data_IF_916611195226
#
_entry.id   IF_916611195226
#
_cell.length_a   1.000
_cell.length_b   1.000
_cell.length_c   1.000
_cell.angle_alpha   90.00
_cell.angle_beta   90.00
_cell.angle_gamma   90.00
#
_symmetry.space_group_name_H-M   'P 1'
#
loop_
_entity.id
_entity.type
_entity.pdbx_description
1 polymer ?
#
# COMPACT_ATOMS: atom_id res chain seq x y z
N UNK A 1 15.26 11.88 2.07
CA UNK A 1 14.20 11.63 3.48
C UNK A 1 14.58 10.29 3.18
N UNK A 2 14.62 9.40 4.64
CA UNK A 2 15.21 8.26 5.02
C UNK A 2 13.93 7.37 4.12
N UNK A 3 14.68 5.81 4.20
CA UNK A 3 13.53 5.46 3.39
C UNK A 3 12.04 4.75 4.38
N UNK A 4 12.61 4.51 5.65
CA UNK A 4 11.65 4.40 6.62
C UNK A 4 10.34 5.35 6.88
N UNK A 5 10.82 6.31 6.67
CA UNK A 5 10.05 7.90 6.56
C UNK A 5 8.76 7.53 5.89
N UNK A 6 9.69 7.48 4.45
CA UNK A 6 8.93 7.33 3.06
C UNK A 6 8.16 6.05 3.18
N UNK A 7 8.01 5.28 3.42
CA UNK A 7 7.09 3.69 4.08
C UNK A 7 6.18 4.47 4.88
N UNK A 8 6.43 4.87 6.13
CA UNK A 8 5.86 5.56 7.10
C UNK A 8 4.59 6.47 6.79
N UNK A 9 4.90 7.38 5.55
CA UNK A 9 4.45 8.42 4.37
C UNK A 9 2.93 7.31 3.81
N UNK A 10 4.04 6.54 3.15
CA UNK A 10 2.99 5.83 2.04
C UNK A 10 1.79 4.70 3.24
N UNK A 11 1.99 4.25 4.40
CA UNK A 11 1.19 3.87 5.48
C UNK A 11 0.15 4.85 5.69
N UNK A 12 0.07 6.21 5.95
CA UNK A 12 -0.70 6.09 6.04
C UNK A 12 -1.65 7.05 4.74
N UNK A 13 -0.90 7.12 3.92
CA UNK A 13 -2.08 6.99 2.54
C UNK A 13 -2.76 5.99 2.46
N UNK A 14 -1.92 4.78 2.34
CA UNK A 14 -3.39 3.52 2.46
C UNK A 14 -4.06 3.67 3.59
N UNK A 15 -3.83 4.50 4.56
CA UNK A 15 -4.60 4.78 5.72
C UNK A 15 -5.94 4.87 5.52
N UNK A 16 -6.11 6.15 4.18
CA UNK A 16 -7.16 7.15 3.73
C UNK A 16 -8.13 5.90 3.02
N UNK A 17 -7.79 4.60 2.49
CA UNK A 17 -8.63 3.96 2.45
C UNK A 17 -9.59 3.26 2.92
N UNK A 18 -9.26 3.49 4.52
CA UNK A 18 -10.53 3.17 5.46
C UNK A 18 -11.60 4.07 5.70
N UNK A 19 -12.11 4.53 4.55
CA UNK A 19 -13.24 5.19 4.48
C UNK A 19 -14.67 4.59 4.28
N UNK A 20 -15.40 5.64 4.45
CA UNK A 20 -17.23 4.61 4.71
C UNK A 20 -18.20 4.23 3.56
N UNK A 21 -16.98 4.97 2.18
CA UNK A 21 -17.32 4.48 0.41
C UNK A 21 -16.85 4.05 0.49
N UNK A 22 -15.91 3.10 0.84
CA UNK A 22 -14.89 2.02 0.45
C UNK A 22 -15.37 0.62 1.22
N UNK A 23 -15.74 -0.77 0.59
CA UNK A 23 -16.40 -2.30 0.90
C UNK A 23 -16.02 -2.14 1.80
N UNK A 24 -15.90 -2.99 3.39
CA UNK A 24 -15.73 -3.35 4.54
C UNK A 24 -14.32 -4.47 4.19
N UNK A 25 -14.38 -5.48 2.92
CA UNK A 25 -13.69 -6.41 2.83
C UNK A 25 -11.98 -5.68 2.38
N UNK A 26 -12.36 -4.45 1.48
CA UNK A 26 -10.98 -3.62 1.06
C UNK A 26 -10.82 -2.69 1.97
N UNK A 27 -11.29 -1.99 2.83
CA UNK A 27 -10.87 -1.46 4.04
C UNK A 27 -9.92 -2.45 5.01
N UNK A 28 -10.31 -3.79 5.10
CA UNK A 28 -9.70 -4.91 5.64
C UNK A 28 -8.41 -4.87 5.71
N UNK A 29 -8.78 -5.37 3.86
CA UNK A 29 -7.22 -5.80 3.62
C UNK A 29 -6.68 -4.79 3.19
N UNK A 30 -6.90 -3.17 2.94
CA UNK A 30 -5.41 -2.26 2.93
C UNK A 30 -4.65 -2.34 4.28
N UNK A 31 -5.52 -2.08 5.53
CA UNK A 31 -4.96 -2.50 6.68
C UNK A 31 -3.84 -3.31 6.92
N UNK A 32 -4.52 -4.75 6.64
CA UNK A 32 -4.17 -5.99 6.68
C UNK A 32 -2.57 -5.84 5.92
N UNK A 33 -2.50 -5.61 4.23
CA UNK A 33 -1.24 -5.19 3.60
C UNK A 33 -0.37 -4.62 4.70
N UNK A 34 -0.69 -3.50 5.05
CA UNK A 34 0.17 -2.36 5.80
C UNK A 34 0.97 -2.87 6.54
N UNK A 35 -0.20 -3.72 8.07
CA UNK A 35 0.41 -4.66 9.06
C UNK A 35 1.28 -5.35 8.77
N UNK A 36 1.24 -6.22 8.03
CA UNK A 36 1.75 -7.81 7.77
C UNK A 36 3.06 -7.75 6.78
N UNK A 37 2.93 -6.62 5.71
CA UNK A 37 3.85 -6.29 4.85
C UNK A 37 4.68 -5.03 4.74
N UNK A 38 4.13 -3.92 4.66
CA UNK A 38 4.30 -2.37 4.59
C UNK A 38 5.35 -2.08 6.04
N UNK A 39 4.89 -2.15 7.14
CA UNK A 39 5.51 -1.79 8.39
C UNK A 39 6.24 -3.04 9.26
N UNK A 40 6.13 -4.47 8.34
CA UNK A 40 6.91 -5.51 9.10
C UNK A 40 8.13 -5.37 9.06
N UNK A 41 8.91 -4.40 10.02
CA UNK A 41 10.46 -4.36 10.19
C UNK A 41 11.10 -6.06 10.30
N UNK A 42 10.63 -6.99 10.82
CA UNK A 42 10.78 -8.44 10.77
C UNK A 42 11.25 -8.90 9.23
N UNK A 43 10.64 -8.67 8.45
CA UNK A 43 11.23 -8.38 6.84
C UNK A 43 11.93 -7.49 6.20
N UNK A 44 12.79 -7.80 5.00
CA UNK A 44 13.72 -6.97 4.51
C UNK A 44 12.84 -5.68 3.86
N UNK A 45 13.27 -5.09 3.75
CA UNK A 45 12.70 -3.50 2.92
C UNK A 45 12.00 -3.93 1.47
N UNK A 46 12.94 -4.27 0.41
CA UNK A 46 12.50 -4.81 -0.99
C UNK A 46 11.36 -5.89 -0.71
N UNK A 47 11.31 -7.01 0.01
CA UNK A 47 10.45 -7.93 0.46
C UNK A 47 8.87 -7.27 0.61
N UNK A 48 9.39 -6.18 1.89
CA UNK A 48 8.01 -5.13 2.57
C UNK A 48 7.56 -4.30 0.90
N UNK A 49 8.11 -3.90 0.15
CA UNK A 49 7.65 -2.94 -0.87
C UNK A 49 6.89 -3.82 -1.89
N UNK A 50 7.49 -5.05 -2.49
CA UNK A 50 7.42 -5.69 -3.37
C UNK A 50 5.95 -5.99 -2.82
N UNK A 51 5.96 -7.00 -2.08
CA UNK A 51 4.37 -7.72 -1.38
C UNK A 51 3.51 -6.44 -1.13
N UNK A 52 3.87 -5.59 -0.47
CA UNK A 52 2.89 -4.35 -0.56
C UNK A 52 2.18 -3.75 -1.97
N UNK A 53 2.98 -3.61 -3.17
CA UNK A 53 2.59 -3.21 -4.52
C UNK A 53 1.75 -4.83 -4.99
N UNK A 54 2.51 -6.14 -4.67
CA UNK A 54 1.23 -7.24 -5.21
C UNK A 54 -0.32 -7.07 -4.35
N UNK A 55 0.14 -6.78 -3.27
CA UNK A 55 -1.57 -6.79 -2.71
C UNK A 55 -2.26 -5.71 -2.48
N UNK A 56 -1.80 -4.39 -3.22
CA UNK A 56 -2.22 -3.36 -3.47
C UNK A 56 -3.13 -3.20 -4.80
N UNK A 57 -2.40 -3.99 -5.83
CA UNK A 57 -2.82 -4.75 -7.01
C UNK A 57 -4.12 -5.19 -7.15
N UNK A 58 -4.44 -6.42 -6.32
CA UNK A 58 -5.41 -7.16 -6.00
C UNK A 58 -6.44 -6.63 -5.20
N UNK A 59 -6.29 -5.76 -5.07
CA UNK A 59 -6.88 -4.59 -4.23
C UNK A 59 -7.49 -3.49 -5.59
N UNK A 60 -6.18 -3.67 -6.15
CA UNK A 60 -7.30 -2.33 -7.84
C UNK A 60 -7.96 -3.34 -8.19
N UNK A 61 -8.06 -4.67 -8.51
CA UNK A 61 -8.26 -5.54 -9.96
C UNK A 61 -10.56 -5.70 -9.09
N UNK A 62 -10.79 -5.11 -8.10
CA UNK A 62 -11.47 -5.61 -7.03
C UNK A 62 -12.51 -4.67 -7.84
N UNK A 63 -13.78 -5.07 -7.97
CA UNK A 63 -14.87 -4.26 -9.39
C UNK A 63 -15.63 -3.51 -8.08
N UNK A 64 -15.45 -3.47 -7.11
CA UNK A 64 -16.53 -2.57 -5.93
C UNK A 64 -15.25 -1.72 -5.23
N UNK A 65 -14.28 -1.06 -6.04
CA UNK A 65 -13.46 -0.20 -5.94
C UNK A 65 -14.03 1.33 -5.87
N UNK A 66 -14.10 1.92 -5.31
CA UNK A 66 -14.49 3.54 -6.00
C UNK A 66 -13.32 3.86 -7.17
N UNK A 67 -13.03 4.67 -7.97
CA UNK A 67 -12.29 5.12 -8.62
C UNK A 67 -11.11 5.90 -8.49
N UNK A 68 -11.98 7.01 -7.25
CA UNK A 68 -10.89 7.64 -6.63
C UNK A 68 -9.71 7.08 -5.38
N UNK A 69 -10.24 5.85 -4.98
CA UNK A 69 -9.27 5.04 -4.58
C UNK A 69 -8.20 4.14 -5.12
N UNK A 70 -8.79 3.61 -6.21
CA UNK A 70 -8.32 3.21 -7.31
C UNK A 70 -7.27 3.95 -7.88
N UNK A 71 -7.46 5.13 -8.07
CA UNK A 71 -5.88 6.07 -8.44
C UNK A 71 -5.03 6.32 -7.44
N UNK A 72 -5.73 6.24 -5.70
CA UNK A 72 -4.58 6.38 -4.68
C UNK A 72 -4.18 5.21 -4.54
N UNK A 73 -4.54 3.80 -4.97
CA UNK A 73 -3.75 2.77 -5.03
C UNK A 73 -2.75 3.05 -6.24
N UNK A 74 -2.48 3.30 -7.23
CA UNK A 74 -1.69 3.48 -8.40
C UNK A 74 -0.62 4.63 -7.78
N UNK A 75 -1.23 5.49 -7.32
CA UNK A 75 0.16 6.38 -6.69
C UNK A 75 0.76 6.15 -5.54
N UNK A 76 0.03 5.12 -4.97
CA UNK A 76 1.07 4.21 -4.01
C UNK A 76 2.43 3.54 -4.74
N UNK A 77 1.39 2.59 -5.30
CA UNK A 77 2.60 1.50 -6.46
C UNK A 77 3.85 2.26 -6.98
N UNK A 78 3.10 3.81 -7.49
CA UNK A 78 4.09 4.46 -8.08
C UNK A 78 5.59 4.87 -7.33
N UNK A 79 5.16 5.52 -6.05
CA UNK A 79 5.93 5.61 -4.76
C UNK A 79 6.55 4.50 -4.49
N UNK A 80 6.01 3.36 -4.07
CA UNK A 80 6.38 2.17 -3.72
C UNK A 80 7.80 1.79 -4.62
N UNK A 81 7.53 1.97 -5.89
CA UNK A 81 8.20 1.46 -7.28
C UNK A 81 9.59 2.64 -7.11
N UNK A 82 9.42 3.63 -6.64
CA UNK A 82 10.55 4.53 -6.53
C UNK A 82 11.42 3.97 -5.57
N UNK A 83 10.72 3.81 -4.08
CA UNK A 83 11.50 3.18 -3.43
C UNK A 83 12.29 1.82 -3.39
N UNK A 84 11.70 1.08 -4.37
CA UNK A 84 12.13 -0.33 -4.65
C UNK A 84 13.56 -0.32 -5.80
N UNK A 85 13.68 1.01 -6.43
CA UNK A 85 14.05 1.12 -7.53
C UNK A 85 15.24 1.79 -7.19
N UNK A 86 15.38 2.85 -5.37
CA UNK A 86 16.49 2.98 -4.85
C UNK A 86 16.84 1.58 -4.26
N UNK A 87 16.29 0.68 -3.87
CA UNK A 87 17.30 -0.42 -3.07
C UNK A 87 18.06 -1.56 -3.75
N UNK A 88 17.63 -0.96 -5.15
CA UNK A 88 18.71 -2.19 -6.31
C UNK A 88 20.36 -1.36 -6.46
#
# INVERSE_FOLDING_TARGET
MDIETRLQNVAKVIAEIDDSKVPRNIRRQAKEVTEQWLLNTAKKTDVRVAMTQAKLEELYEDPNIPPEFGTLILMINTELEKVLTELL
#
